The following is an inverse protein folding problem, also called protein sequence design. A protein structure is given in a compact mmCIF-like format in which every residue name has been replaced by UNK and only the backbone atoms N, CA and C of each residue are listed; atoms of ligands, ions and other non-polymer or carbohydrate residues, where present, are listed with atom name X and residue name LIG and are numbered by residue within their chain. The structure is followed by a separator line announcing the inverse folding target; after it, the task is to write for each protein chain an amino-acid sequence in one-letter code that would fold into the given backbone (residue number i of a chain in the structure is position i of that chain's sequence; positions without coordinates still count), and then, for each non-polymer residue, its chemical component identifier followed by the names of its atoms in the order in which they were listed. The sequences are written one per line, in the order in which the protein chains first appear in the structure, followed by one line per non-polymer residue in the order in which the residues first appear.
data_IF_788221870081
#
_entry.id   IF_788221870081
#
_cell.length_a   1.000
_cell.length_b   1.000
_cell.length_c   1.000
_cell.angle_alpha   90.00
_cell.angle_beta   90.00
_cell.angle_gamma   90.00
#
_symmetry.space_group_name_H-M   'P 1'
#
loop_
_entity.id
_entity.type
_entity.pdbx_description
1 polymer ?
#
# COMPACT_ATOMS: atom_id res chain seq x y z
N UNK A 1 -1.29 23.86 18.81
CA UNK A 1 -2.16 24.07 17.70
C UNK A 1 -1.24 23.43 16.49
N UNK A 2 -1.23 22.27 15.86
CA UNK A 2 -0.98 21.51 15.32
C UNK A 2 0.28 21.75 13.97
N UNK A 3 1.46 21.83 14.16
CA UNK A 3 2.28 22.42 13.11
C UNK A 3 2.37 21.70 12.09
N UNK A 4 1.39 20.19 11.74
CA UNK A 4 1.64 19.59 10.05
C UNK A 4 0.91 20.46 9.41
N UNK A 5 0.40 21.05 9.10
CA UNK A 5 -0.11 22.05 8.33
C UNK A 5 0.96 22.70 7.73
N UNK A 6 2.29 23.35 8.77
CA UNK A 6 3.43 24.10 8.01
C UNK A 6 4.54 22.58 6.78
N UNK A 7 3.99 21.53 7.17
CA UNK A 7 4.98 20.57 6.24
C UNK A 7 4.13 20.75 4.97
N UNK A 8 5.21 20.00 3.99
CA UNK A 8 4.84 19.90 2.51
C UNK A 8 4.15 18.46 2.63
N UNK A 9 3.82 18.15 1.55
CA UNK A 9 3.15 16.84 1.38
C UNK A 9 3.69 15.51 1.41
N UNK A 10 5.15 16.09 1.01
CA UNK A 10 6.27 15.12 0.71
C UNK A 10 7.04 14.61 1.88
N UNK A 11 6.44 15.27 2.70
CA UNK A 11 7.15 15.03 4.52
C UNK A 11 6.18 14.14 5.22
N UNK A 12 5.05 14.81 5.11
CA UNK A 12 3.87 13.80 5.46
C UNK A 12 4.33 12.70 4.90
N UNK A 13 3.89 12.03 3.54
CA UNK A 13 3.78 11.01 3.09
C UNK A 13 5.28 9.89 3.31
N UNK A 14 6.56 10.75 3.50
CA UNK A 14 7.97 10.03 4.18
C UNK A 14 7.70 9.61 5.58
N UNK A 15 7.42 10.19 6.54
CA UNK A 15 6.44 9.94 7.69
C UNK A 15 5.66 8.98 7.62
N UNK A 16 4.25 8.79 7.15
CA UNK A 16 3.42 7.79 6.09
C UNK A 16 3.96 6.32 6.35
N UNK A 17 4.94 6.75 5.37
CA UNK A 17 6.17 5.71 4.22
C UNK A 17 5.90 4.68 5.80
N UNK A 18 6.81 4.69 7.09
CA UNK A 18 7.54 4.10 8.24
C UNK A 18 6.01 4.11 9.18
N UNK A 19 4.56 4.10 8.52
CA UNK A 19 4.38 3.68 9.63
C UNK A 19 3.23 2.20 8.82
N UNK A 20 2.26 1.63 9.34
CA UNK A 20 1.92 0.52 8.82
C UNK A 20 1.02 1.09 7.26
N UNK A 21 0.81 0.17 6.28
CA UNK A 21 -0.25 0.51 5.36
C UNK A 21 -2.12 1.15 5.95
N UNK A 22 -1.81 0.24 7.16
CA UNK A 22 -3.32 0.81 8.01
C UNK A 22 -3.46 2.06 8.90
N UNK A 23 -2.09 2.24 9.13
CA UNK A 23 -2.21 3.62 9.84
C UNK A 23 -2.33 4.39 8.61
N UNK A 24 -1.71 4.65 7.57
CA UNK A 24 -0.97 5.33 6.55
C UNK A 24 -3.04 6.16 5.79
N UNK A 25 -3.87 4.92 6.19
CA UNK A 25 -5.09 4.71 5.18
C UNK A 25 -5.86 5.65 6.16
N UNK A 26 -5.92 4.69 7.68
CA UNK A 26 -6.24 5.95 8.91
C UNK A 26 -5.77 7.84 8.82
N UNK A 27 -4.63 7.97 8.45
CA UNK A 27 -4.19 9.39 8.25
C UNK A 27 -5.20 10.07 7.35
N UNK A 28 -5.30 9.43 6.28
CA UNK A 28 -6.45 10.40 5.37
C UNK A 28 -8.13 10.75 5.90
N UNK A 29 -8.27 10.56 6.84
CA UNK A 29 -9.36 11.39 7.57
C UNK A 29 -9.02 12.47 8.70
N UNK A 30 -7.88 12.63 8.88
CA UNK A 30 -7.45 13.99 9.17
C UNK A 30 -7.07 15.46 8.33
N UNK A 31 -6.83 15.50 7.45
CA UNK A 31 -7.25 16.78 6.44
C UNK A 31 -6.94 16.49 4.62
N UNK A 32 -7.12 16.46 4.36
CA UNK A 32 -6.91 17.19 2.54
C UNK A 32 -5.71 16.76 2.48
N UNK A 33 -4.98 17.55 2.74
CA UNK A 33 -3.55 17.41 3.04
C UNK A 33 -2.44 16.01 3.44
N UNK A 34 -3.20 15.37 3.84
CA UNK A 34 -3.30 14.20 4.92
C UNK A 34 -3.63 12.85 4.11
N UNK A 35 -4.92 13.04 3.73
CA UNK A 35 -5.40 12.18 2.33
C UNK A 35 -4.62 11.89 1.51
N UNK A 36 -4.28 13.50 0.09
CA UNK A 36 -2.77 13.24 -0.51
C UNK A 36 -1.66 12.64 -0.16
N UNK A 37 -1.12 12.90 0.94
CA UNK A 37 -0.10 11.82 0.83
C UNK A 37 -0.02 10.78 1.85
N UNK A 38 -1.16 10.45 2.13
CA UNK A 38 -1.75 9.17 2.25
C UNK A 38 -1.81 8.19 1.03
N UNK A 39 -2.08 8.66 0.06
CA UNK A 39 -2.56 8.11 -1.39
C UNK A 39 -1.69 8.48 -2.10
N UNK A 40 -0.30 8.94 -1.96
CA UNK A 40 1.05 9.28 -2.17
C UNK A 40 1.93 7.95 -3.16
N UNK A 41 1.91 7.63 -3.98
CA UNK A 41 3.31 6.65 -4.31
C UNK A 41 4.39 6.55 -3.86
N UNK A 42 4.91 7.54 -3.31
CA UNK A 42 5.83 8.03 -2.32
C UNK A 42 5.94 7.01 -0.71
N UNK A 43 4.26 7.10 -0.50
CA UNK A 43 4.30 6.52 0.75
C UNK A 43 4.02 4.85 0.52
N UNK A 44 3.47 4.70 -0.13
CA UNK A 44 3.11 3.12 -0.75
C UNK A 44 4.27 2.59 -1.54
N UNK A 45 5.57 3.19 -1.90
CA UNK A 45 6.50 2.59 -2.32
C UNK A 45 7.07 1.05 -1.00
N UNK A 46 7.54 1.75 -0.09
CA UNK A 46 7.98 1.12 0.90
C UNK A 46 7.12 -0.26 1.71
N UNK A 47 5.73 -0.03 1.20
CA UNK A 47 4.79 -0.69 2.04
C UNK A 47 4.57 -2.02 1.01
N UNK A 48 5.53 -2.10 -0.27
CA UNK A 48 5.35 -3.31 -1.68
C UNK A 48 6.58 -4.31 -0.96
N UNK A 49 6.54 -5.14 -1.80
CA UNK A 49 7.71 -6.12 -1.50
C UNK A 49 8.73 -5.73 -2.17
N UNK A 50 9.84 -5.70 -1.96
CA UNK A 50 11.60 -4.74 -2.99
C UNK A 50 11.29 -5.57 -4.06
N UNK A 51 10.70 -6.77 -4.32
CA UNK A 51 10.63 -7.53 -5.66
C UNK A 51 8.93 -7.28 -6.67
N UNK A 52 8.28 -6.24 -6.20
CA UNK A 52 6.83 -5.96 -6.72
C UNK A 52 7.39 -5.53 -8.25
N UNK A 53 8.21 -4.65 -8.80
CA UNK A 53 8.99 -4.62 -9.87
C UNK A 53 8.98 -5.62 -11.51
N UNK A 54 9.78 -7.57 -10.45
CA UNK A 54 9.91 -8.19 -11.27
C UNK A 54 8.38 -9.05 -10.72
N UNK A 55 7.76 -9.17 -9.92
CA UNK A 55 6.22 -9.64 -10.16
C UNK A 55 5.50 -9.18 -10.96
N UNK A 56 5.26 -8.05 -11.11
CA UNK A 56 4.95 -7.26 -12.39
C UNK A 56 5.22 -7.56 -13.73
N UNK A 57 6.49 -7.61 -13.76
CA UNK A 57 7.00 -8.19 -15.01
C UNK A 57 6.90 -9.70 -15.69
N UNK A 58 6.59 -10.36 -14.51
CA UNK A 58 6.82 -11.83 -14.53
C UNK A 58 5.04 -12.32 -14.61
N UNK A 59 3.76 -11.05 -14.55
CA UNK A 59 2.88 -11.69 -14.69
C UNK A 59 2.01 -12.04 -15.74
N UNK A 60 1.24 -12.69 -15.74
CA UNK A 60 0.86 -13.44 -16.94
C UNK A 60 -0.16 -12.27 -17.67
N UNK A 61 -0.93 -11.68 -16.84
CA UNK A 61 -1.53 -10.50 -17.25
C UNK A 61 -1.27 -9.18 -16.63
N UNK A 62 -0.27 -8.26 -17.50
CA UNK A 62 -0.27 -7.10 -17.32
C UNK A 62 -1.11 -6.41 -17.12
N UNK A 63 -1.14 -6.28 -15.88
CA UNK A 63 -2.55 -5.23 -15.17
C UNK A 63 -1.30 -3.93 -14.72
N UNK A 64 -1.74 -2.89 -15.58
CA UNK A 64 -1.92 -1.52 -15.16
C UNK A 64 -2.36 -0.91 -14.01
N UNK A 65 -1.32 -0.85 -13.14
CA UNK A 65 -2.69 -0.35 -12.37
C UNK A 65 -2.27 1.38 -11.93
N UNK A 66 -3.17 1.79 -11.71
CA UNK A 66 -3.34 3.42 -11.82
C UNK A 66 -2.28 3.90 -10.27
N UNK A 67 -1.83 2.87 -9.37
CA UNK A 67 -0.98 3.52 -8.16
C UNK A 67 -1.10 2.14 -7.55
N UNK A 68 0.45 2.47 -6.84
CA UNK A 68 1.13 1.60 -5.86
C UNK A 68 -0.01 1.04 -4.87
N UNK A 69 -1.03 1.67 -4.34
CA UNK A 69 -1.90 1.64 -3.59
C UNK A 69 -2.52 0.80 -3.89
N UNK A 70 -3.05 0.66 -5.04
CA UNK A 70 -4.05 -0.37 -6.02
C UNK A 70 -2.90 -1.48 -6.17
N UNK A 71 -2.08 -1.78 -6.68
CA UNK A 71 -1.12 -2.92 -6.38
C UNK A 71 -1.20 -3.03 -5.31
N UNK A 72 -0.53 -2.60 -4.14
CA UNK A 72 -0.70 -3.40 -2.77
C UNK A 72 -1.73 -3.96 -2.32
N UNK A 73 -3.19 -3.48 -2.34
CA UNK A 73 -4.36 -3.79 -2.32
C UNK A 73 -5.11 -4.88 -3.24
N UNK A 74 -4.75 -5.33 -4.31
CA UNK A 74 -4.20 -6.16 -5.53
C UNK A 74 -3.57 -7.40 -5.36
N UNK A 75 -2.22 -7.21 -4.66
CA UNK A 75 -1.75 -8.73 -3.76
C UNK A 75 -2.27 -9.09 -2.92
N UNK A 76 -2.88 -7.84 -2.07
CA UNK A 76 -3.61 -8.64 -0.73
C UNK A 76 -4.59 -9.45 -0.94
N UNK A 77 -5.70 -9.19 -2.25
CA UNK A 77 -7.07 -9.81 -2.49
C UNK A 77 -6.76 -10.78 -3.19
N UNK A 78 -5.69 -10.79 -4.02
CA UNK A 78 -5.49 -11.75 -4.83
C UNK A 78 -4.05 -12.12 -5.43
N UNK A 79 -3.28 -13.43 -5.04
CA UNK A 79 -1.94 -14.16 -4.85
C UNK A 79 -1.85 -13.93 -6.80
N UNK A 80 -0.53 -12.88 -7.23
CA UNK A 80 -0.69 -13.44 -8.74
C UNK A 80 0.10 -14.69 -8.53
N UNK A 81 -0.37 -14.95 -10.10
CA UNK A 81 0.12 -16.09 -10.79
C UNK A 81 1.60 -15.75 -11.77
N UNK A 82 2.66 -16.41 -10.83
CA UNK A 82 3.64 -16.01 -11.78
C UNK A 82 3.99 -17.13 -13.05
N UNK A 83 4.89 -17.02 -14.53
CA UNK A 83 5.05 -17.77 -14.63
C UNK A 83 6.01 -18.99 -14.31
N UNK A 84 5.08 -20.12 -14.21
CA UNK A 84 5.67 -21.32 -13.69
C UNK A 84 4.92 -21.95 -12.63
N UNK A 85 3.76 -20.81 -12.64
CA UNK A 85 2.82 -21.86 -11.04
C UNK A 85 2.93 -21.42 -10.52
N UNK A 86 4.17 -20.60 -9.71
CA UNK A 86 4.32 -20.11 -8.38
C UNK A 86 4.05 -19.02 -7.98
N UNK A 87 2.93 -19.30 -6.76
CA UNK A 87 2.06 -18.47 -6.49
C UNK A 87 3.14 -17.52 -5.33
N UNK A 88 2.97 -16.39 -5.91
CA UNK A 88 3.64 -15.24 -4.50
C UNK A 88 2.83 -15.30 -3.53
N UNK A 89 3.44 -15.36 -2.35
CA UNK A 89 2.63 -15.62 -1.22
C UNK A 89 1.59 -14.38 -0.90
N UNK A 90 0.70 -14.11 -0.28
CA UNK A 90 0.15 -12.71 -0.37
C UNK A 90 1.33 -12.75 0.96
N UNK A 91 1.17 -10.83 0.60
CA UNK A 91 1.61 -10.25 1.97
C UNK A 91 1.28 -10.15 3.05
N UNK A 92 1.60 -11.41 3.72
CA UNK A 92 1.21 -11.51 4.98
C UNK A 92 1.03 -10.38 5.85
N UNK A 93 0.29 -10.37 5.83
CA UNK A 93 -0.94 -9.12 7.01
C UNK A 93 -1.22 -9.95 8.30
N UNK A 94 -0.38 -9.50 9.13
CA UNK A 94 -1.19 -10.30 10.22
C UNK A 94 -2.26 -9.77 10.88
N UNK A 95 -3.45 -9.14 10.26
CA UNK A 95 -4.46 -8.73 10.02
C UNK A 95 -5.58 -8.94 8.96
N UNK A 96 -6.01 -9.90 8.54
CA UNK A 96 -7.19 -10.65 7.91
C UNK A 96 -7.96 -11.51 8.61
N UNK A 97 -7.09 -12.22 9.58
CA UNK A 97 -7.95 -13.36 10.79
C UNK A 97 -8.67 -12.48 11.18
N UNK A 98 -8.82 -11.12 11.72
CA UNK A 98 -9.18 -10.13 12.92
C UNK A 98 -10.39 -9.45 12.43
N UNK A 99 -10.57 -9.43 10.73
CA UNK A 99 -11.99 -8.67 10.85
C UNK A 99 -13.29 -10.09 10.45
N UNK A 100 -13.01 -10.86 10.43
CA UNK A 100 -13.98 -12.32 10.38
C UNK A 100 -14.97 -12.32 11.68
N UNK A 101 -14.22 -11.97 12.81
CA UNK A 101 -14.56 -12.05 14.46
C UNK A 101 -15.03 -10.69 14.98
N UNK A 102 -15.65 -10.08 14.63
CA UNK A 102 -16.48 -8.27 14.53
C UNK A 102 -17.34 -8.28 13.61
N UNK A 103 -18.12 -9.38 12.74
CA UNK A 103 -19.41 -8.95 12.21
C UNK A 103 -19.78 -9.77 13.02
#
# INVERSE_FOLDING_TARGET
MDNFYVLPEGCISQILSLTSPRDACRSSAISSLFKAAADSDGAWEKFLPSDYRQIMSRSVSPVAFPTKKHLYLSLCDSPLLLDGGKLVIPIAIPSLAALSLLL
#
